data_IF_552741893284
#
_entry.id   IF_552741893284
#
_cell.length_a   1.000
_cell.length_b   1.000
_cell.length_c   1.000
_cell.angle_alpha   90.00
_cell.angle_beta   90.00
_cell.angle_gamma   90.00
#
_symmetry.space_group_name_H-M   'P 1'
#
loop_
_entity.id
_entity.type
_entity.pdbx_description
1 polymer ?
#
# COMPACT_ATOMS: atom_id res chain seq x y z
N UNK A 1 -5.71 0.95 17.06
CA UNK A 1 -4.95 -0.41 16.63
C UNK A 1 -3.58 -0.44 16.05
N UNK A 2 -3.05 0.79 15.30
CA UNK A 2 -2.09 0.83 14.75
C UNK A 2 -1.13 2.34 15.90
N UNK A 3 -1.39 3.21 16.32
CA UNK A 3 -1.16 4.23 16.90
C UNK A 3 -0.78 3.53 18.61
N UNK A 4 -1.45 2.00 18.82
CA UNK A 4 -1.12 1.43 20.41
C UNK A 4 -0.20 1.00 20.40
N UNK A 5 0.64 0.67 19.26
CA UNK A 5 2.04 0.40 19.36
C UNK A 5 2.91 1.70 19.89
N UNK A 6 2.73 2.92 19.69
CA UNK A 6 3.46 4.16 19.78
C UNK A 6 3.86 4.05 21.37
N UNK A 7 5.45 4.11 21.55
CA UNK A 7 6.06 3.96 22.76
C UNK A 7 5.66 5.32 23.84
N UNK A 8 5.84 6.57 22.85
CA UNK A 8 6.12 7.55 23.50
C UNK A 8 5.05 8.63 22.98
N UNK A 9 5.23 9.77 23.91
CA UNK A 9 4.47 10.83 22.99
C UNK A 9 3.14 11.67 22.19
N UNK A 10 2.48 10.64 22.43
CA UNK A 10 1.14 10.47 21.56
C UNK A 10 0.01 11.60 21.27
N UNK A 11 0.54 12.23 20.38
CA UNK A 11 -0.68 13.24 19.96
C UNK A 11 -1.64 13.13 19.06
N UNK A 12 -3.07 13.98 18.91
CA UNK A 12 -3.64 13.00 18.34
C UNK A 12 -4.48 14.26 17.32
N UNK A 13 -4.35 14.78 16.04
CA UNK A 13 -4.43 15.74 15.19
C UNK A 13 -6.22 15.46 15.06
N UNK A 14 -6.93 15.94 15.52
CA UNK A 14 -8.22 16.17 14.65
C UNK A 14 -9.08 16.42 13.47
N UNK A 15 -9.70 15.74 12.38
CA UNK A 15 -9.57 15.90 11.20
C UNK A 15 -11.15 16.56 10.87
N UNK A 16 -11.45 16.97 10.66
CA UNK A 16 -13.23 17.48 10.23
C UNK A 16 -14.11 16.80 9.49
N UNK A 17 -12.82 15.70 8.64
CA UNK A 17 -13.19 15.15 7.46
C UNK A 17 -12.93 13.88 8.28
N UNK A 18 -12.81 13.20 9.43
CA UNK A 18 -12.49 12.15 9.48
C UNK A 18 -11.56 11.27 9.81
N UNK A 19 -10.23 11.94 8.90
CA UNK A 19 -8.98 11.64 9.11
C UNK A 19 -8.22 11.82 9.79
N UNK A 20 -7.96 11.55 10.93
CA UNK A 20 -7.51 11.93 12.58
C UNK A 20 -5.91 11.34 12.67
N UNK A 21 -4.90 12.16 12.57
CA UNK A 21 -3.84 11.85 12.47
C UNK A 21 -3.44 11.86 13.99
N UNK A 22 -2.40 10.30 14.39
CA UNK A 22 -1.45 10.16 15.10
C UNK A 22 -0.19 10.76 14.76
N UNK A 23 0.75 11.03 15.77
CA UNK A 23 1.82 11.28 15.80
C UNK A 23 2.24 11.05 17.55
N UNK A 24 3.68 10.35 17.28
CA UNK A 24 4.46 10.04 18.17
C UNK A 24 5.69 9.54 18.22
N UNK A 25 6.33 8.67 19.14
CA UNK A 25 7.87 7.90 18.77
C UNK A 25 7.34 6.11 18.79
N UNK A 26 8.17 5.80 18.18
CA UNK A 26 8.23 4.09 18.06
C UNK A 26 9.32 4.36 18.95
N UNK A 27 10.07 3.28 19.68
CA UNK A 27 11.11 2.64 20.38
C UNK A 27 11.34 1.15 19.32
N UNK A 28 12.10 1.30 18.95
CA UNK A 28 12.17 0.07 17.31
C UNK A 28 12.90 -0.84 18.39
N UNK A 29 13.40 -1.65 17.86
CA UNK A 29 13.89 -3.24 18.70
C UNK A 29 15.60 -3.12 18.75
N UNK A 30 15.73 -2.60 18.15
CA UNK A 30 17.62 -2.10 18.00
C UNK A 30 18.05 -1.26 19.01
N UNK A 31 16.95 -0.52 20.07
CA UNK A 31 16.71 0.69 20.60
C UNK A 31 16.81 2.15 19.85
N UNK A 32 16.74 2.25 18.50
CA UNK A 32 16.19 3.45 18.13
C UNK A 32 14.91 3.88 18.31
N UNK A 33 15.22 5.21 18.52
CA UNK A 33 13.90 5.88 18.76
C UNK A 33 13.42 7.02 17.26
N UNK A 34 12.25 6.46 17.00
CA UNK A 34 12.05 6.97 15.94
C UNK A 34 10.42 7.76 15.64
N UNK A 35 10.44 8.68 15.05
CA UNK A 35 8.94 9.92 15.31
C UNK A 35 7.89 9.05 13.98
N UNK A 36 7.12 8.77 14.70
CA UNK A 36 6.44 8.36 13.75
C UNK A 36 5.22 8.62 14.12
N UNK A 37 4.13 8.93 12.52
CA UNK A 37 2.73 9.44 12.43
C UNK A 37 2.06 8.57 11.39
N UNK A 38 0.79 8.29 11.91
CA UNK A 38 -0.22 7.53 11.30
C UNK A 38 -1.67 8.26 10.52
N UNK A 39 -2.36 7.98 9.89
CA UNK A 39 -3.78 8.82 9.10
C UNK A 39 -3.61 7.84 8.17
N UNK A 40 -4.94 8.55 8.11
CA UNK A 40 -6.00 7.31 7.75
C UNK A 40 -5.86 7.97 5.91
N UNK A 41 -5.81 7.58 5.07
CA UNK A 41 -6.19 8.61 3.19
C UNK A 41 -6.90 8.61 2.79
N UNK A 42 -8.15 7.74 3.10
CA UNK A 42 -9.51 7.36 2.50
C UNK A 42 -9.00 6.75 1.35
N UNK A 43 -9.70 6.62 0.00
CA UNK A 43 -10.15 5.81 -0.85
C UNK A 43 -9.54 6.64 -2.00
N UNK A 44 -8.93 5.90 -3.11
CA UNK A 44 -8.52 6.48 -3.90
C UNK A 44 -7.18 7.57 -4.08
N UNK A 45 -6.77 7.32 -5.36
CA UNK A 45 -4.94 8.41 -5.26
C UNK A 45 -5.49 9.94 -5.23
N UNK A 46 -6.58 10.71 -5.68
CA UNK A 46 -7.01 11.79 -5.29
C UNK A 46 -6.57 12.43 -3.52
N UNK A 47 -6.82 11.18 -3.25
CA UNK A 47 -7.50 10.97 -1.77
C UNK A 47 -5.98 11.16 -0.69
N UNK A 48 -5.56 10.30 -1.46
CA UNK A 48 -3.70 9.74 -0.63
C UNK A 48 -2.88 10.99 -1.14
N UNK A 49 -3.07 11.37 -2.43
CA UNK A 49 -2.66 12.93 -2.93
C UNK A 49 -2.07 14.01 -2.02
N UNK A 50 -3.97 14.23 -1.38
CA UNK A 50 -4.01 15.71 -0.07
C UNK A 50 -3.19 14.91 0.97
N UNK A 51 -3.13 13.67 1.33
CA UNK A 51 -2.51 13.60 2.53
C UNK A 51 -1.20 13.36 3.02
N UNK A 52 -0.78 12.90 1.68
CA UNK A 52 1.01 12.51 1.18
C UNK A 52 1.44 14.08 1.03
N UNK A 53 0.71 14.86 0.69
CA UNK A 53 1.49 16.40 0.55
C UNK A 53 1.58 17.56 1.87
N UNK A 54 0.25 16.81 2.46
CA UNK A 54 0.43 17.78 3.91
C UNK A 54 1.04 16.73 4.71
N UNK A 55 1.36 15.71 4.86
CA UNK A 55 2.48 15.53 5.60
C UNK A 55 3.79 15.38 5.49
N UNK A 56 4.03 15.63 4.11
CA UNK A 56 5.81 15.93 3.54
C UNK A 56 5.61 17.74 4.07
N UNK A 57 4.92 18.17 3.33
CA UNK A 57 4.48 19.83 3.92
C UNK A 57 5.03 19.75 6.41
N UNK A 58 4.42 18.92 6.55
CA UNK A 58 4.74 18.82 8.34
C UNK A 58 6.22 18.08 8.31
N UNK A 59 6.80 17.54 6.91
CA UNK A 59 8.31 17.48 7.12
C UNK A 59 8.65 15.78 7.05
N UNK A 60 7.38 15.28 7.10
CA UNK A 60 7.65 13.36 6.88
C UNK A 60 8.34 13.26 5.77
N UNK A 61 9.63 12.50 6.09
CA UNK A 61 10.80 11.78 5.28
C UNK A 61 10.22 10.67 4.31
N UNK A 62 9.59 9.95 5.57
CA UNK A 62 8.94 8.43 4.50
C UNK A 62 7.55 8.24 4.33
N UNK A 63 7.16 7.86 3.58
CA UNK A 63 5.56 7.21 3.67
C UNK A 63 5.67 6.29 3.57
N UNK A 64 5.06 5.40 4.16
CA UNK A 64 4.85 3.81 3.84
C UNK A 64 3.43 3.94 3.66
N UNK A 65 2.25 3.10 2.78
CA UNK A 65 1.02 2.86 2.99
C UNK A 65 1.06 1.54 3.48
N UNK A 66 -0.23 1.14 4.34
CA UNK A 66 -0.54 0.34 4.65
C UNK A 66 -2.23 0.21 4.09
N UNK A 67 -2.33 -0.51 3.60
CA UNK A 67 -3.36 -0.87 2.71
C UNK A 67 -4.53 -2.57 2.74
N UNK A 68 -5.20 -2.60 1.84
CA UNK A 68 -5.94 -3.97 1.08
C UNK A 68 -5.88 -3.79 0.30
N UNK A 69 -5.56 -5.32 -0.52
CA UNK A 69 -5.34 -5.10 -2.19
C UNK A 69 -5.94 -6.43 -2.63
N UNK A 70 -6.38 -6.16 -4.07
CA UNK A 70 -7.30 -7.89 -4.28
C UNK A 70 -6.03 -9.03 -5.10
N UNK A 71 -5.79 -9.76 -5.02
CA UNK A 71 -4.89 -10.34 -5.36
C UNK A 71 -5.31 -10.91 -6.81
N UNK A 72 -4.55 -10.94 -7.95
CA UNK A 72 -4.84 -11.40 -9.26
C UNK A 72 -4.14 -12.88 -9.48
N UNK A 73 -2.65 -12.64 -9.39
CA UNK A 73 -1.84 -14.00 -9.30
C UNK A 73 -2.95 -15.35 -8.63
N UNK A 74 -2.67 -16.05 -8.84
CA UNK A 74 -3.26 -17.50 -8.33
C UNK A 74 -2.53 -18.40 -7.23
N UNK A 75 -1.29 -17.81 -6.79
CA UNK A 75 -0.21 -18.13 -6.12
C UNK A 75 -0.87 -16.93 -4.71
N UNK A 76 -1.54 -16.05 -4.70
CA UNK A 76 -1.72 -15.04 -3.81
C UNK A 76 -3.24 -15.88 -2.67
N UNK A 77 -3.61 -16.27 -1.90
CA UNK A 77 -4.44 -16.44 -1.30
C UNK A 77 -5.16 -14.90 -0.16
N UNK A 78 -6.07 -15.06 0.08
CA UNK A 78 -6.45 -14.19 1.35
C UNK A 78 -5.07 -14.12 2.76
N UNK A 79 -5.07 -13.02 3.06
CA UNK A 79 -3.92 -13.07 4.04
C UNK A 79 -2.57 -13.00 3.90
N UNK A 80 -2.80 -13.37 2.87
CA UNK A 80 -1.36 -12.86 2.30
C UNK A 80 -0.34 -11.39 2.08
N UNK A 81 0.77 -10.71 2.65
CA UNK A 81 1.33 -9.73 2.80
C UNK A 81 1.55 -9.63 1.23
N UNK A 82 1.62 -8.31 0.55
CA UNK A 82 1.72 -7.51 -0.41
C UNK A 82 2.70 -6.69 -0.38
N UNK A 83 4.10 -6.59 -0.35
CA UNK A 83 5.26 -5.40 -0.23
C UNK A 83 5.24 -4.63 -2.32
N UNK A 84 4.57 -4.25 -2.23
CA UNK A 84 4.39 -3.40 -3.81
C UNK A 84 5.81 -2.71 -3.83
N UNK A 85 6.81 -3.18 -4.30
CA UNK A 85 8.23 -2.53 -5.08
C UNK A 85 7.72 -1.25 -6.32
N UNK A 86 6.67 -1.62 -7.07
CA UNK A 86 6.28 -0.15 -7.70
C UNK A 86 4.58 -0.67 -8.31
N UNK A 87 4.34 0.64 -8.61
CA UNK A 87 2.99 0.04 -9.35
C UNK A 87 2.71 0.58 -10.46
N UNK A 88 1.94 0.17 -11.44
CA UNK A 88 1.41 0.50 -12.47
C UNK A 88 0.09 1.63 -12.38
N UNK A 89 0.43 2.53 -12.92
CA UNK A 89 -0.59 3.74 -13.09
C UNK A 89 -2.01 4.03 -13.57
N UNK A 90 -2.65 3.19 -13.45
CA UNK A 90 -4.17 3.40 -14.05
C UNK A 90 -5.24 3.58 -13.26
N UNK A 91 -4.54 5.17 -12.73
CA UNK A 91 -5.44 6.04 -11.83
C UNK A 91 -5.20 7.65 -12.67
N UNK A 92 -5.92 8.22 -12.35
CA UNK A 92 -6.07 9.34 -13.17
C UNK A 92 -5.22 10.80 -12.23
N UNK A 93 -4.85 10.85 -11.11
CA UNK A 93 -4.32 11.86 -10.37
C UNK A 93 -3.26 12.01 -10.76
N UNK A 94 -2.10 10.94 -10.93
CA UNK A 94 -0.76 10.99 -10.72
C UNK A 94 -0.82 11.32 -12.57
N UNK A 95 -1.25 11.40 -13.34
CA UNK A 95 -1.21 12.43 -14.50
C UNK A 95 -1.24 13.62 -15.42
N UNK A 96 -1.59 14.27 -13.72
CA UNK A 96 -1.61 15.55 -13.28
C UNK A 96 -0.68 16.43 -13.04
N UNK A 97 0.67 15.04 -12.52
CA UNK A 97 1.44 15.39 -12.02
C UNK A 97 2.82 15.18 -12.76
N UNK A 98 2.90 14.26 -13.32
CA UNK A 98 4.18 13.21 -14.48
C UNK A 98 3.50 12.75 -15.77
N UNK A 99 4.63 12.66 -16.73
CA UNK A 99 4.02 12.31 -17.84
C UNK A 99 3.69 10.66 -17.61
N UNK A 100 2.71 10.03 -18.35
CA UNK A 100 2.26 8.48 -18.43
C UNK A 100 3.52 7.31 -18.28
N UNK A 101 4.55 7.84 -18.90
CA UNK A 101 6.39 6.74 -19.14
C UNK A 101 7.10 6.82 -17.70
N UNK A 102 6.42 8.25 -16.85
CA UNK A 102 6.80 8.04 -16.09
C UNK A 102 6.78 6.71 -15.26
N UNK A 103 7.98 6.38 -14.26
CA UNK A 103 7.42 4.76 -13.40
C UNK A 103 7.07 5.00 -11.75
N UNK A 104 6.04 4.33 -11.76
CA UNK A 104 5.68 5.02 -9.73
C UNK A 104 6.86 3.93 -9.30
N UNK A 105 8.17 3.84 -8.83
CA UNK A 105 8.64 3.24 -8.51
C UNK A 105 8.47 3.46 -6.81
N UNK A 106 8.70 1.76 -5.84
CA UNK A 106 9.18 2.62 -4.53
C UNK A 106 10.71 2.80 -4.46
N UNK A 107 11.05 3.69 -3.18
CA UNK A 107 12.16 3.39 -2.14
C UNK A 107 12.59 2.65 -2.00
N UNK A 108 13.84 1.86 -2.94
CA UNK A 108 14.29 0.72 -3.01
C UNK A 108 14.99 0.31 -1.48
N UNK A 109 15.19 1.44 -0.77
CA UNK A 109 16.48 1.12 0.98
C UNK A 109 14.86 0.62 1.51
N UNK A 110 13.76 1.47 0.94
CA UNK A 110 12.31 1.06 2.01
C UNK A 110 11.59 -0.19 1.92
N UNK A 111 11.82 -0.32 0.37
CA UNK A 111 11.21 -2.25 -0.26
C UNK A 111 12.46 -2.80 0.27
N UNK A 112 13.32 -2.80 0.21
CA UNK A 112 14.05 -3.81 1.10
C UNK A 112 14.11 -3.69 2.71
N UNK A 113 14.02 -2.91 3.10
CA UNK A 113 13.46 -2.66 4.66
C UNK A 113 12.22 -3.26 5.01
N UNK A 114 11.24 -3.27 4.26
CA UNK A 114 10.44 -4.13 4.44
C UNK A 114 10.13 -5.67 4.21
N UNK A 115 11.02 -5.87 3.33
CA UNK A 115 11.41 -7.24 3.09
C UNK A 115 12.01 -7.82 4.18
N UNK A 116 13.21 -7.24 4.49
CA UNK A 116 13.73 -7.61 5.73
C UNK A 116 13.08 -7.76 7.16
N UNK A 117 12.08 -6.82 7.19
CA UNK A 117 11.31 -6.67 8.21
C UNK A 117 10.47 -7.91 8.19
N UNK A 118 9.82 -8.65 7.12
CA UNK A 118 8.83 -9.27 6.96
C UNK A 118 9.50 -10.78 6.88
N UNK A 119 10.34 -10.76 6.46
CA UNK A 119 11.71 -11.99 6.29
C UNK A 119 12.08 -12.32 8.22
N UNK A 120 12.16 -11.31 8.68
CA UNK A 120 12.62 -11.37 10.45
C UNK A 120 11.43 -12.19 11.14
N UNK A 121 10.13 -12.05 10.79
CA UNK A 121 8.88 -12.01 11.16
C UNK A 121 8.66 -13.33 11.17
N UNK A 122 9.30 -14.09 10.66
CA UNK A 122 9.04 -15.21 9.94
C UNK A 122 10.13 -16.59 11.10
N UNK A 123 11.41 -15.83 11.52
CA UNK A 123 12.31 -16.27 11.86
C UNK A 123 11.48 -16.50 13.15
N UNK A 124 10.79 -16.06 13.99
CA UNK A 124 9.74 -15.82 15.06
C UNK A 124 8.73 -16.27 14.82
N UNK A 125 8.52 -17.60 15.20
CA UNK A 125 7.36 -18.67 15.23
C UNK A 125 6.08 -18.13 15.56
N UNK A 126 5.70 -17.23 15.05
CA UNK A 126 4.18 -16.93 15.92
C UNK A 126 3.46 -17.27 14.38
N UNK A 127 2.67 -18.22 15.22
CA UNK A 127 1.41 -18.76 15.37
C UNK A 127 0.27 -18.33 14.48
N UNK A 128 0.57 -16.91 14.82
CA UNK A 128 -0.55 -15.96 14.92
C UNK A 128 -0.63 -15.15 13.39
N UNK A 129 0.22 -15.17 12.73
CA UNK A 129 0.86 -14.79 10.97
C UNK A 129 -0.20 -15.44 10.64
N UNK A 130 -0.11 -17.35 10.57
CA UNK A 130 -1.25 -18.04 9.95
C UNK A 130 -2.78 -17.51 9.65
N UNK A 131 -2.83 -16.84 10.28
CA UNK A 131 -4.76 -16.49 9.83
C UNK A 131 -5.44 -16.75 8.48
N UNK A 132 -5.05 -17.33 8.04
CA UNK A 132 -5.05 -17.68 6.47
C UNK A 132 -4.30 -17.78 5.12
N UNK A 133 -3.18 -16.73 5.51
CA UNK A 133 -2.51 -16.92 4.60
C UNK A 133 -1.91 -17.99 3.82
N UNK A 134 -1.72 -17.82 2.43
CA UNK A 134 -1.17 -18.80 1.52
C UNK A 134 0.68 -18.61 1.55
N UNK A 135 0.92 -17.66 1.39
CA UNK A 135 2.44 -17.17 1.44
C UNK A 135 2.40 -15.84 2.63
N UNK A 136 3.39 -16.19 3.36
CA UNK A 136 3.69 -14.78 4.37
C UNK A 136 3.83 -13.41 3.69
N UNK A 137 4.87 -13.11 2.27
CA UNK A 137 4.82 -12.45 1.70
C UNK A 137 5.27 -12.52 0.45
N UNK A 138 4.54 -11.68 -0.83
CA UNK A 138 5.48 -11.77 -1.81
C UNK A 138 5.87 -9.94 -1.83
N UNK A 139 7.05 -9.98 -3.22
CA UNK A 139 7.37 -8.65 -3.61
C UNK A 139 7.24 -8.52 -4.85
N UNK A 140 6.55 -7.76 -5.89
CA UNK A 140 6.49 -7.41 -6.74
C UNK A 140 5.59 -6.12 -6.95
N UNK A 141 5.22 -5.85 -8.41
CA UNK A 141 4.66 -4.55 -9.07
C UNK A 141 3.10 -4.73 -9.01
N UNK A 142 1.77 -3.36 -7.87
CA UNK A 142 0.66 -3.57 -8.35
C UNK A 142 0.19 -2.78 -8.93
N UNK A 143 -1.20 -3.08 -9.49
CA UNK A 143 -2.08 -1.93 -9.91
C UNK A 143 -2.66 -1.00 -9.10
N UNK A 144 -2.83 0.29 -9.12
CA UNK A 144 -3.44 1.60 -9.17
C UNK A 144 -4.63 1.05 -9.65
N UNK A 145 -6.04 1.36 -9.21
CA UNK A 145 -7.34 1.90 -10.02
C UNK A 145 -8.12 2.47 -9.15
N UNK A 146 -8.84 3.91 -10.09
CA UNK A 146 -9.77 4.94 -10.09
C UNK A 146 -10.97 4.61 -9.96
N UNK A 147 -11.54 3.27 -10.74
CA UNK A 147 -12.88 3.03 -10.46
C UNK A 147 -13.30 1.68 -10.57
N UNK A 148 -13.34 1.39 -8.95
CA UNK A 148 -13.47 -0.11 -8.32
C UNK A 148 -15.47 -0.36 -8.51
N UNK A 149 -15.72 0.64 -9.18
CA UNK A 149 -17.09 0.11 -9.73
C UNK A 149 -17.07 -0.69 -10.78
N UNK A 150 -16.24 0.02 -11.84
CA UNK A 150 -16.44 -0.75 -13.23
C UNK A 150 -15.36 -1.47 -13.07
N UNK A 151 -14.27 -1.87 -12.16
CA UNK A 151 -13.61 -2.54 -12.05
C UNK A 151 -13.71 -4.11 -12.04
N UNK A 152 -14.24 -3.81 -10.92
CA UNK A 152 -14.95 -5.20 -9.70
C UNK A 152 -16.59 -5.71 -9.90
N UNK A 153 -17.24 -4.40 -10.15
CA UNK A 153 -18.71 -4.96 -9.64
C UNK A 153 -19.52 -4.75 -11.06
N UNK A 154 -18.51 -4.25 -12.42
CA UNK A 154 -19.11 -4.02 -13.98
C UNK A 154 -19.81 -2.80 -13.72
N UNK A 155 -19.91 -2.00 -13.19
CA UNK A 155 -21.11 -0.91 -12.73
C UNK A 155 -20.18 0.22 -13.55
N UNK A 156 -21.16 1.22 -14.24
CA UNK A 156 -20.80 2.70 -14.55
C UNK A 156 -20.43 2.59 -15.79
N UNK A 157 -19.64 4.02 -16.45
CA UNK A 157 -19.50 4.39 -18.26
C UNK A 157 -18.57 3.32 -18.26
N UNK A 158 -17.31 3.30 -17.61
CA UNK A 158 -15.84 3.14 -17.90
C UNK A 158 -15.53 1.51 -17.55
N UNK A 159 -17.07 0.29 -17.72
CA UNK A 159 -16.85 -0.99 -18.10
C UNK A 159 -16.22 -1.33 -19.31
N UNK A 160 -16.28 -1.02 -20.15
CA UNK A 160 -15.98 -1.71 -21.73
C UNK A 160 -14.21 -1.30 -21.39
N UNK A 161 -13.97 -0.17 -21.02
CA UNK A 161 -12.39 0.07 -20.85
C UNK A 161 -11.65 -0.69 -19.73
N UNK A 162 -12.25 -0.79 -18.47
CA UNK A 162 -11.42 -2.05 -17.56
C UNK A 162 -11.88 -3.70 -17.95
N UNK A 163 -12.84 -4.08 -18.57
CA UNK A 163 -13.10 -5.47 -19.52
C UNK A 163 -11.86 -5.28 -20.03
N UNK A 164 -11.69 -4.55 -21.36
CA UNK A 164 -10.58 -4.45 -21.96
C UNK A 164 -9.41 -5.01 -21.41
N UNK A 165 -8.82 -4.00 -20.15
CA UNK A 165 -7.39 -4.17 -19.64
C UNK A 165 -7.26 -5.46 -18.65
N UNK A 166 -8.70 -6.07 -18.43
CA UNK A 166 -8.55 -7.13 -17.47
C UNK A 166 -8.43 -8.37 -18.58
N UNK A 167 -9.20 -8.25 -19.81
CA UNK A 167 -8.40 -9.10 -20.99
C UNK A 167 -7.07 -8.95 -21.43
N UNK A 168 -6.40 -7.79 -21.69
CA UNK A 168 -5.30 -7.90 -21.80
C UNK A 168 -4.12 -8.72 -20.90
N UNK A 169 -4.48 -8.01 -19.50
CA UNK A 169 -3.42 -9.35 -18.48
C UNK A 169 -4.04 -10.11 -18.54
N UNK A 170 -5.34 -10.94 -18.45
CA UNK A 170 -5.50 -12.10 -19.03
C UNK A 170 -4.42 -13.16 -19.87
N UNK A 171 -4.53 -11.78 -21.15
CA UNK A 171 -3.92 -12.99 -22.35
C UNK A 171 -2.53 -13.16 -22.34
N UNK A 172 -1.62 -11.80 -21.23
CA UNK A 172 -0.22 -11.80 -21.21
C UNK A 172 0.26 -12.80 -20.55
N UNK A 173 -0.77 -13.56 -19.82
CA UNK A 173 -0.53 -15.13 -18.82
C UNK A 173 0.45 -13.59 -17.59
N UNK A 174 0.04 -12.75 -17.46
CA UNK A 174 0.61 -11.76 -16.07
C UNK A 174 0.14 -11.99 -14.69
N UNK A 175 -0.53 -13.35 -15.13
CA UNK A 175 -1.31 -14.47 -14.06
C UNK A 175 -0.44 -15.32 -13.17
N UNK A 176 0.65 -15.91 -14.23
CA UNK A 176 1.44 -16.83 -13.67
C UNK A 176 2.77 -16.85 -12.47
N UNK A 177 3.26 -17.15 -11.70
CA UNK A 177 3.91 -16.37 -11.01
C UNK A 177 5.11 -16.21 -11.53
N UNK A 178 5.79 -14.95 -11.66
CA UNK A 178 7.49 -15.05 -11.96
C UNK A 178 8.38 -15.57 -11.16
N UNK A 179 8.69 -16.74 -11.60
CA UNK A 179 9.89 -17.32 -11.19
C UNK A 179 9.82 -18.05 -13.04
#
# INVERSE_FOLDING_TARGET
QISDNYSRDVAVILSPRGHDGYIGKYDAPDGTVVDIGVISTGMGAPSVDIIATEMIKLGAKVLVRVGTAGARQKTLGIGDIVIATGAVRDEGATRHYMPPEFPALGSAVVVTAMCSAAQLQLEDEDENIQGGAQWIYDAGPVHTKDSPMAREFNFGPYVPEHKRYIEVLENLDAWLPTW
#
